data_IF_317695023673
#
_entry.id   IF_317695023673
#
_cell.length_a   1.000
_cell.length_b   1.000
_cell.length_c   1.000
_cell.angle_alpha   90.00
_cell.angle_beta   90.00
_cell.angle_gamma   90.00
#
_symmetry.space_group_name_H-M   'P 1'
#
loop_
_entity.id
_entity.type
_entity.pdbx_description
1 polymer ?
#
# COMPACT_ATOMS: atom_id res chain seq x y z
N UNK A 1 -21.10 19.63 -2.08
CA UNK A 1 -19.82 19.15 -2.87
C UNK A 1 -19.42 18.11 -1.70
N UNK A 2 -18.98 16.60 -2.46
CA UNK A 2 -18.37 15.73 -1.28
C UNK A 2 -16.73 15.47 -1.65
N UNK A 3 -16.13 15.41 -0.94
CA UNK A 3 -14.66 14.82 -1.13
C UNK A 3 -14.85 13.19 -1.45
N UNK A 4 -14.33 13.00 -2.59
CA UNK A 4 -13.87 11.61 -2.61
C UNK A 4 -12.88 10.83 -2.60
N UNK A 5 -12.57 10.11 -1.39
CA UNK A 5 -11.01 9.17 -1.36
C UNK A 5 -11.08 8.46 -1.94
N UNK A 6 -9.97 7.42 -2.13
CA UNK A 6 -9.53 6.10 -2.65
C UNK A 6 -9.37 5.42 -1.12
N UNK A 7 -10.36 4.14 -1.08
CA UNK A 7 -10.35 3.05 0.16
C UNK A 7 -8.94 2.16 -0.37
N UNK A 8 -8.44 2.08 -1.81
CA UNK A 8 -7.79 0.84 -2.26
C UNK A 8 -6.24 1.41 -2.85
N UNK A 9 -5.23 1.37 -2.35
CA UNK A 9 -4.24 2.11 -2.73
C UNK A 9 -3.67 1.79 -4.59
N UNK A 10 -4.06 0.70 -4.96
CA UNK A 10 -4.18 0.09 -6.21
C UNK A 10 -5.24 1.46 -7.15
N UNK A 11 -6.17 1.60 -6.88
CA UNK A 11 -7.03 2.26 -7.37
C UNK A 11 -6.74 3.75 -7.27
N UNK A 12 -5.88 4.61 -6.62
CA UNK A 12 -6.12 5.77 -6.31
C UNK A 12 -5.65 6.45 -7.36
N UNK A 13 -4.82 6.31 -8.13
CA UNK A 13 -4.70 7.34 -9.49
C UNK A 13 -5.87 6.76 -10.60
N UNK A 14 -6.63 6.56 -10.88
CA UNK A 14 -7.58 6.08 -11.52
C UNK A 14 -8.80 6.70 -10.54
N UNK A 15 -9.06 6.85 -9.68
CA UNK A 15 -9.89 7.75 -8.84
C UNK A 15 -9.57 8.82 -9.22
N UNK A 16 -8.30 9.44 -8.91
CA UNK A 16 -8.05 10.42 -9.35
C UNK A 16 -8.47 11.00 -10.21
N UNK A 17 -8.34 10.35 -11.60
CA UNK A 17 -8.35 10.87 -12.86
C UNK A 17 -9.85 11.06 -13.13
N UNK A 18 -10.74 10.82 -12.18
CA UNK A 18 -12.24 10.82 -12.21
C UNK A 18 -12.35 11.92 -10.77
N UNK A 19 -11.86 12.70 -10.71
CA UNK A 19 -11.89 13.62 -9.79
C UNK A 19 -11.54 13.39 -8.09
N UNK A 20 -11.34 12.01 -8.34
CA UNK A 20 -10.59 11.77 -6.34
C UNK A 20 -9.48 12.80 -6.26
N UNK A 21 -9.53 12.73 -4.72
CA UNK A 21 -8.46 13.71 -4.04
C UNK A 21 -7.55 13.27 -3.01
N UNK A 22 -7.64 11.98 -3.05
CA UNK A 22 -6.59 10.85 -2.38
C UNK A 22 -7.03 10.07 -2.33
N UNK A 23 -6.35 9.27 -0.91
CA UNK A 23 -6.29 7.73 -0.41
C UNK A 23 -6.14 7.82 1.07
N UNK A 24 -7.02 6.99 1.66
CA UNK A 24 -6.58 5.89 2.93
C UNK A 24 -5.82 5.08 2.59
N UNK A 25 -4.69 4.98 2.51
CA UNK A 25 -3.68 4.25 2.21
C UNK A 25 -3.50 3.52 3.31
N UNK A 26 -3.06 1.76 2.87
CA UNK A 26 -2.44 0.62 3.83
C UNK A 26 -0.82 0.70 3.35
N UNK A 27 -0.55 0.98 2.35
CA UNK A 27 1.09 0.43 2.50
C UNK A 27 1.94 2.24 2.93
N UNK A 28 1.12 3.70 3.18
CA UNK A 28 1.40 4.25 3.71
C UNK A 28 2.11 4.02 5.06
N UNK A 29 1.65 2.96 5.76
CA UNK A 29 2.43 2.58 6.71
C UNK A 29 3.43 2.36 6.79
N UNK A 30 4.52 2.22 6.05
CA UNK A 30 5.46 1.14 5.58
C UNK A 30 6.32 2.34 4.30
N UNK A 31 5.65 2.96 3.61
CA UNK A 31 6.36 3.61 2.64
C UNK A 31 5.20 5.40 2.14
N UNK A 32 5.77 5.61 3.66
CA UNK A 32 4.45 7.12 3.55
C UNK A 32 5.11 8.03 2.50
N UNK A 33 6.01 8.07 2.33
CA UNK A 33 7.06 9.29 1.41
C UNK A 33 6.40 9.31 0.02
N UNK A 34 6.31 7.83 -0.18
CA UNK A 34 6.04 7.67 -1.68
C UNK A 34 5.07 7.87 -1.91
N UNK A 35 3.90 7.30 -0.73
CA UNK A 35 2.19 7.73 -1.21
C UNK A 35 2.18 8.92 -0.90
N UNK A 36 3.11 9.83 -0.30
CA UNK A 36 2.64 11.32 -0.46
C UNK A 36 3.24 12.07 -2.23
N UNK A 37 4.43 11.16 -2.34
CA UNK A 37 4.86 12.00 -3.79
C UNK A 37 4.19 11.70 -4.94
N UNK A 38 3.04 10.78 -4.89
CA UNK A 38 2.54 10.41 -5.94
C UNK A 38 1.13 11.04 -5.27
N UNK A 39 0.60 11.51 -3.94
CA UNK A 39 -0.96 12.20 -4.08
C UNK A 39 -0.65 13.57 -4.50
N UNK A 40 0.62 14.28 -4.13
CA UNK A 40 0.78 15.41 -4.55
C UNK A 40 1.01 16.06 -6.27
N UNK A 41 1.59 15.11 -6.59
CA UNK A 41 1.67 15.03 -8.12
C UNK A 41 0.28 14.89 -8.80
N UNK A 42 -0.44 13.86 -8.43
CA UNK A 42 -1.71 13.67 -8.27
C UNK A 42 -2.47 15.55 -8.20
N UNK A 43 -2.07 16.01 -6.89
CA UNK A 43 -3.27 16.98 -6.72
C UNK A 43 -2.40 18.67 -7.46
N UNK A 44 -1.11 18.25 -7.78
CA UNK A 44 -0.87 19.12 -9.21
C UNK A 44 -0.71 19.01 -10.29
N UNK A 45 -1.50 18.28 -10.65
CA UNK A 45 -2.19 18.00 -11.98
C UNK A 45 -1.19 16.97 -12.93
N UNK A 46 -0.05 16.90 -12.36
CA UNK A 46 1.11 15.90 -13.00
C UNK A 46 0.97 14.16 -12.95
N UNK A 47 -0.32 14.06 -13.94
CA UNK A 47 -0.90 12.35 -14.03
C UNK A 47 0.91 12.04 -14.55
N UNK A 48 1.54 12.55 -15.53
CA UNK A 48 2.72 12.07 -15.94
C UNK A 48 3.08 10.95 -14.93
N UNK A 49 4.09 12.28 -13.94
CA UNK A 49 4.91 11.85 -12.78
C UNK A 49 4.34 10.76 -12.10
N UNK A 50 2.99 11.02 -11.30
CA UNK A 50 1.78 10.51 -10.54
C UNK A 50 1.92 9.48 -11.34
N UNK A 51 1.82 8.63 -12.59
CA UNK A 51 1.58 7.23 -13.46
C UNK A 51 3.10 6.54 -13.18
N UNK A 52 4.24 7.32 -12.58
CA UNK A 52 5.59 6.61 -12.45
C UNK A 52 5.65 5.76 -10.87
N UNK A 53 5.31 6.92 -10.09
CA UNK A 53 4.80 6.29 -8.77
C UNK A 53 3.76 5.21 -8.56
N UNK A 54 2.53 5.38 -9.39
CA UNK A 54 1.41 3.86 -9.37
C UNK A 54 2.52 3.60 -9.49
N UNK A 55 2.62 3.19 -11.02
CA UNK A 55 3.25 1.55 -11.38
C UNK A 55 4.70 1.07 -10.55
N UNK A 56 5.30 1.83 -9.43
CA UNK A 56 6.25 1.86 -8.71
C UNK A 56 5.86 1.19 -6.88
N UNK A 57 4.34 1.82 -7.08
CA UNK A 57 3.57 1.49 -5.70
C UNK A 57 2.74 -0.04 -5.75
N UNK A 58 2.48 -0.51 -7.09
CA UNK A 58 1.21 -0.92 -7.91
C UNK A 58 1.73 -2.61 -6.97
N UNK A 59 2.67 -3.05 -7.40
CA UNK A 59 2.99 -4.67 -6.68
C UNK A 59 2.67 -4.97 -5.70
N UNK A 60 3.16 -4.11 -4.24
CA UNK A 60 2.95 -3.63 -3.39
C UNK A 60 1.66 -3.22 -2.77
N UNK A 61 1.19 -2.08 -2.89
CA UNK A 61 -0.45 -1.90 -2.79
C UNK A 61 -1.12 -2.96 -3.06
N UNK A 62 -1.22 -4.26 -4.41
CA UNK A 62 -2.19 -5.19 -4.76
C UNK A 62 -1.59 -6.26 -3.82
N UNK A 63 -0.37 -6.73 -3.17
CA UNK A 63 -0.48 -7.78 -2.83
C UNK A 63 -0.50 -7.25 -0.83
N UNK A 64 -0.74 -6.46 -0.23
CA UNK A 64 -1.25 -5.81 0.87
C UNK A 64 -2.76 -6.31 0.95
N UNK A 65 -3.29 -6.06 -0.13
CA UNK A 65 -4.89 -6.26 -0.27
C UNK A 65 -5.24 -7.64 -0.75
N UNK A 66 -4.57 -8.62 -1.07
CA UNK A 66 -4.66 -9.33 -2.40
C UNK A 66 -3.86 -10.82 -1.30
N UNK A 67 -3.04 -10.99 -0.88
CA UNK A 67 -2.56 -12.30 0.23
C UNK A 67 -3.01 -12.55 1.17
N UNK A 68 -4.13 -11.46 1.75
CA UNK A 68 -5.21 -12.22 2.77
C UNK A 68 -5.73 -10.83 3.40
N UNK A 69 -6.91 -11.15 4.18
CA UNK A 69 -7.50 -9.93 4.91
C UNK A 69 -7.28 -8.33 5.59
N UNK A 70 -6.88 -7.13 5.01
CA UNK A 70 -6.72 -6.25 5.72
C UNK A 70 -6.83 -6.39 6.78
N UNK A 71 -5.82 -5.91 8.42
CA UNK A 71 -4.92 -5.58 8.15
C UNK A 71 -3.90 -6.94 8.04
N UNK A 72 -3.90 -8.22 8.18
CA UNK A 72 -2.95 -9.20 8.22
C UNK A 72 -1.65 -9.10 7.07
N UNK A 73 -2.08 -8.54 6.30
CA UNK A 73 -0.39 -8.51 4.88
C UNK A 73 0.27 -7.20 5.86
N UNK A 74 -0.38 -6.16 6.25
CA UNK A 74 0.59 -4.97 6.61
C UNK A 74 0.61 -5.19 7.76
N UNK A 75 0.38 -5.65 8.43
CA UNK A 75 0.90 -6.16 10.08
C UNK A 75 2.31 -7.19 9.99
N UNK A 76 2.27 -7.48 9.16
CA UNK A 76 3.15 -8.90 9.09
C UNK A 76 4.42 -8.03 8.23
N UNK A 77 4.21 -7.26 7.16
CA UNK A 77 5.43 -6.52 6.84
C UNK A 77 6.09 -5.21 7.45
N UNK A 78 4.97 -4.81 8.56
CA UNK A 78 5.42 -3.71 9.18
C UNK A 78 6.33 -4.65 10.43
N UNK A 79 6.36 -5.86 10.82
CA UNK A 79 7.11 -6.87 11.60
C UNK A 79 8.39 -7.13 10.99
N UNK A 80 8.38 -7.76 9.69
CA UNK A 80 9.42 -8.27 9.36
C UNK A 80 10.14 -6.55 8.66
N UNK A 81 10.19 -5.45 9.01
CA UNK A 81 10.43 -4.36 9.02
C UNK A 81 11.20 -3.49 10.70
N UNK A 82 10.89 -4.22 11.55
CA UNK A 82 10.94 -3.91 12.97
C UNK A 82 10.20 -2.99 13.70
N UNK A 83 9.29 -3.16 12.97
CA UNK A 83 8.64 -1.34 13.36
C UNK A 83 7.41 -1.71 13.92
N UNK A 84 6.41 -3.15 14.20
CA UNK A 84 5.50 -3.28 15.25
C UNK A 84 5.53 -4.97 15.26
N UNK A 85 5.23 -5.85 16.48
CA UNK A 85 4.86 -7.09 16.08
C UNK A 85 3.43 -7.52 15.64
N UNK A 86 3.47 -8.38 14.51
CA UNK A 86 2.41 -9.26 13.78
C UNK A 86 1.36 -9.49 14.53
N UNK A 87 1.28 -9.20 15.75
CA UNK A 87 0.00 -9.91 17.05
C UNK A 87 -1.16 -9.09 16.19
N UNK A 88 -2.22 -10.28 16.35
CA UNK A 88 -3.42 -9.25 15.73
C UNK A 88 -4.69 -10.16 16.94
N UNK A 89 -5.61 -8.88 17.01
CA UNK A 89 -7.07 -9.88 17.78
C UNK A 89 -7.62 -10.47 16.84
N UNK A 90 -8.30 -11.75 17.64
CA UNK A 90 -9.02 -12.80 16.88
C UNK A 90 -10.43 -11.96 16.37
N UNK A 91 -10.73 -12.39 15.62
CA UNK A 91 -10.70 -13.72 14.94
C UNK A 91 -9.49 -13.53 13.76
N UNK A 92 -8.82 -12.42 13.91
CA UNK A 92 -7.71 -12.95 12.80
C UNK A 92 -6.23 -13.52 13.20
N UNK A 93 -5.85 -14.12 12.39
CA UNK A 93 -4.47 -14.76 12.31
C UNK A 93 -3.25 -14.44 11.83
N UNK A 94 -2.24 -14.50 12.35
CA UNK A 94 -0.92 -13.97 11.67
C UNK A 94 -0.80 -14.91 10.07
N UNK A 95 -0.30 -13.93 8.92
CA UNK A 95 0.15 -14.78 7.65
C UNK A 95 0.47 -15.87 7.73
N UNK A 96 -0.16 -16.53 6.86
CA UNK A 96 0.46 -18.27 7.03
C UNK A 96 2.27 -18.08 5.92
N UNK A 97 2.68 -19.07 6.55
CA UNK A 97 4.17 -19.17 6.22
C UNK A 97 4.31 -19.16 4.39
N UNK A 98 3.44 -19.89 3.52
CA UNK A 98 3.61 -20.10 2.17
C UNK A 98 3.41 -17.97 1.60
N UNK A 99 2.17 -17.11 2.51
CA UNK A 99 1.99 -15.95 1.90
C UNK A 99 3.21 -15.37 2.90
N UNK A 100 3.55 -15.24 3.83
CA UNK A 100 5.12 -14.51 4.13
C UNK A 100 5.96 -14.62 3.22
N UNK A 101 6.49 -15.44 3.13
CA UNK A 101 7.22 -16.04 1.63
C UNK A 101 7.27 -14.90 0.33
N UNK A 102 5.25 -15.17 0.20
CA UNK A 102 5.21 -14.13 -1.26
C UNK A 102 5.60 -12.64 -0.75
N UNK A 103 4.71 -12.26 0.36
CA UNK A 103 5.25 -11.21 0.96
C UNK A 103 6.47 -10.50 1.24
N UNK A 104 7.87 -11.21 1.82
CA UNK A 104 8.88 -10.65 1.86
C UNK A 104 9.58 -10.41 0.62
N UNK A 105 8.98 -11.30 -0.85
CA UNK A 105 9.91 -10.87 -1.66
C UNK A 105 9.03 -9.80 -2.20
N UNK A 106 7.64 -9.57 -2.15
CA UNK A 106 7.78 -8.06 -2.43
C UNK A 106 8.18 -7.23 -1.66
N UNK A 107 8.26 -6.94 -0.47
CA UNK A 107 9.23 -6.21 0.40
C UNK A 107 10.33 -5.85 -0.05
N UNK A 108 11.31 -7.20 -0.85
CA UNK A 108 12.46 -6.67 -1.56
C UNK A 108 12.33 -6.32 -2.61
N UNK A 109 11.56 -6.52 -3.47
CA UNK A 109 11.31 -6.50 -4.85
C UNK A 109 10.94 -4.82 -5.14
N UNK A 110 10.22 -4.47 -3.81
CA UNK A 110 10.13 -3.12 -3.59
C UNK A 110 11.66 -2.30 -3.16
N UNK A 111 12.56 -2.94 -2.49
CA UNK A 111 13.61 -2.59 -2.18
C UNK A 111 13.90 -1.99 -0.53
N UNK A 112 12.56 -2.27 -0.19
CA UNK A 112 12.64 -2.24 1.74
C UNK A 112 13.26 -3.60 2.68
N UNK A 113 13.67 -4.46 2.10
CA UNK A 113 14.33 -5.54 2.21
C UNK A 113 15.33 -6.46 1.60
N UNK A 114 16.55 -6.42 2.39
CA UNK A 114 17.60 -7.00 1.68
C UNK A 114 17.80 -8.56 1.92
#
# INVERSE_FOLDING_TARGET
>A
DITILSGDDSLTLPLASVGGKGVISVVANIVPADVKAMTDLILEGDLVKARQWHRKLFALSKNMLTLATNPIPIKAAMAMLDMCSDELRLPMTPLEPAKKTALKQTLTDYGLLS
#
